data_IF_229775206226
#
_entry.id   IF_229775206226
#
_cell.length_a   1.000
_cell.length_b   1.000
_cell.length_c   1.000
_cell.angle_alpha   90.00
_cell.angle_beta   90.00
_cell.angle_gamma   90.00
#
_symmetry.space_group_name_H-M   'P 1'
#
loop_
_entity.id
_entity.type
_entity.pdbx_description
1 polymer ?
#
# COMPACT_ATOMS: atom_id res chain seq x y z
N UNK A 1 5.27 -22.03 -2.71
CA UNK A 1 6.77 -21.93 -2.23
C UNK A 1 6.51 -22.01 -0.81
N UNK A 2 7.25 -22.49 0.07
CA UNK A 2 7.28 -22.13 1.17
C UNK A 2 7.91 -20.88 1.91
N UNK A 3 7.32 -20.02 2.46
CA UNK A 3 7.46 -18.57 2.61
C UNK A 3 8.72 -18.72 3.57
N UNK A 4 9.83 -18.30 3.39
CA UNK A 4 11.31 -17.74 4.27
C UNK A 4 11.19 -16.69 4.78
N UNK A 5 11.71 -16.58 6.49
CA UNK A 5 12.01 -15.73 7.37
C UNK A 5 12.21 -14.29 6.46
N UNK A 6 13.24 -14.18 5.58
CA UNK A 6 13.48 -12.73 4.63
C UNK A 6 12.43 -12.39 4.18
N UNK A 7 11.70 -12.79 3.10
CA UNK A 7 10.49 -12.73 2.58
C UNK A 7 9.24 -11.86 3.67
N UNK A 8 8.95 -12.81 4.58
CA UNK A 8 8.37 -11.94 5.45
C UNK A 8 8.70 -10.89 6.22
N UNK A 9 9.83 -10.55 6.39
CA UNK A 9 10.34 -9.03 6.75
C UNK A 9 10.36 -8.49 5.47
N UNK A 10 10.45 -8.70 4.19
CA UNK A 10 10.84 -7.82 3.22
C UNK A 10 9.07 -7.02 3.10
N UNK A 11 8.20 -8.52 3.14
CA UNK A 11 6.92 -7.62 3.07
C UNK A 11 5.99 -6.89 4.19
N UNK A 12 6.17 -7.16 5.02
CA UNK A 12 6.38 -5.73 6.46
C UNK A 12 6.94 -4.92 6.18
N UNK A 13 7.84 -4.52 5.79
CA UNK A 13 8.37 -3.39 5.03
C UNK A 13 8.52 -2.67 3.89
N UNK A 14 7.72 -3.45 3.28
CA UNK A 14 6.98 -3.07 1.80
C UNK A 14 5.77 -2.22 2.37
N UNK A 15 5.14 -3.17 3.54
CA UNK A 15 3.44 -2.91 3.93
C UNK A 15 3.83 -1.31 4.58
N UNK A 16 4.78 -1.43 5.88
CA UNK A 16 5.09 0.26 6.37
C UNK A 16 5.38 1.33 5.36
N UNK A 17 6.60 0.80 3.87
CA UNK A 17 6.34 1.76 3.07
C UNK A 17 4.91 2.45 2.14
N UNK A 18 3.91 1.60 2.46
CA UNK A 18 2.57 1.39 1.49
C UNK A 18 1.66 2.36 2.62
N UNK A 19 2.32 2.36 3.98
CA UNK A 19 1.19 3.45 4.42
C UNK A 19 2.25 4.88 4.66
N UNK A 20 3.45 4.71 4.91
CA UNK A 20 4.22 5.85 5.16
C UNK A 20 4.23 6.88 4.53
N UNK A 21 4.50 6.33 2.81
CA UNK A 21 5.21 7.37 2.02
C UNK A 21 3.31 7.75 0.94
N UNK A 22 3.54 9.23 1.57
CA UNK A 22 1.95 9.49 0.64
C UNK A 22 1.97 9.19 -0.92
N UNK A 23 1.11 9.17 -1.83
CA UNK A 23 0.95 8.78 -3.23
C UNK A 23 1.96 7.65 -3.57
N UNK A 24 3.28 7.33 -3.51
CA UNK A 24 4.05 6.65 -3.65
C UNK A 24 4.35 5.31 -3.14
N UNK A 25 3.00 4.93 -2.06
CA UNK A 25 2.98 4.12 -1.07
C UNK A 25 1.84 3.36 -1.68
N UNK A 26 1.55 3.77 -2.97
CA UNK A 26 0.76 2.60 -3.90
C UNK A 26 1.00 1.29 -4.71
N UNK A 27 2.60 1.94 -4.95
CA UNK A 27 3.59 0.93 -5.63
C UNK A 27 3.57 -0.53 -4.67
N UNK A 28 4.12 -0.36 -3.78
CA UNK A 28 4.35 -1.36 -2.71
C UNK A 28 2.71 -1.79 -1.93
N UNK A 29 1.95 -1.07 -1.70
CA UNK A 29 0.73 -1.40 -1.78
C UNK A 29 -0.08 -2.81 -2.78
N UNK A 30 0.47 -2.22 -4.25
CA UNK A 30 -0.15 -2.98 -4.95
C UNK A 30 0.44 -4.22 -5.37
N UNK A 31 1.74 -4.14 -5.13
CA UNK A 31 2.73 -5.19 -5.00
C UNK A 31 2.37 -6.54 -4.50
N UNK A 32 1.92 -5.66 -2.84
CA UNK A 32 1.70 -6.89 -2.01
C UNK A 32 0.00 -7.43 -2.56
N UNK A 33 -0.65 -6.57 -2.76
CA UNK A 33 -2.12 -7.00 -3.34
C UNK A 33 -2.10 -8.20 -3.92
N UNK A 34 -1.45 -8.00 -5.60
CA UNK A 34 -1.24 -8.85 -6.29
C UNK A 34 -0.14 -10.05 -6.07
N UNK A 35 0.95 -10.25 -4.83
CA UNK A 35 1.62 -10.87 -4.23
C UNK A 35 0.78 -11.88 -3.66
N UNK A 36 -0.17 -11.02 -2.83
CA UNK A 36 -1.23 -11.90 -2.01
C UNK A 36 -1.73 -13.23 -2.80
N UNK A 37 -2.12 -13.09 -4.03
CA UNK A 37 -2.84 -14.02 -4.46
C UNK A 37 -2.10 -14.90 -5.13
N UNK A 38 -0.63 -14.97 -4.89
CA UNK A 38 -0.05 -15.79 -5.54
C UNK A 38 0.26 -16.61 -4.17
N UNK A 39 0.52 -15.98 -3.14
CA UNK A 39 1.28 -16.69 -2.11
C UNK A 39 0.23 -16.84 -1.31
N UNK A 40 -0.29 -17.51 -0.23
CA UNK A 40 -1.55 -18.11 0.65
C UNK A 40 -1.08 -17.71 2.25
N UNK A 41 0.30 -17.48 2.70
CA UNK A 41 0.63 -17.25 3.93
C UNK A 41 0.43 -15.93 4.48
N UNK A 42 0.32 -14.91 2.90
CA UNK A 42 0.12 -13.15 3.33
C UNK A 42 -1.52 -12.85 3.52
N UNK A 43 -2.21 -14.27 3.04
CA UNK A 43 -3.92 -13.61 3.81
C UNK A 43 -3.91 -13.23 4.95
N UNK A 44 -3.26 -13.11 6.24
CA UNK A 44 -2.89 -12.18 7.45
C UNK A 44 -2.93 -10.78 6.71
N UNK A 45 -1.99 -10.72 6.23
CA UNK A 45 -1.91 -9.19 5.59
C UNK A 45 -2.97 -8.58 4.58
N UNK A 46 -4.06 -9.42 4.29
CA UNK A 46 -5.02 -8.85 3.35
C UNK A 46 -5.71 -7.50 4.10
N UNK A 47 -6.19 -7.20 5.02
CA UNK A 47 -6.48 -6.35 5.94
C UNK A 47 -5.95 -5.10 6.05
N UNK A 48 -4.40 -5.40 6.38
CA UNK A 48 -3.72 -4.43 6.43
C UNK A 48 -3.01 -3.53 5.00
N UNK A 49 -3.09 -4.94 3.79
CA UNK A 49 -2.62 -4.24 2.59
C UNK A 49 -4.37 -2.94 2.08
N UNK A 50 -5.44 -3.43 2.57
CA UNK A 50 -6.40 -3.24 1.96
C UNK A 50 -6.51 -1.42 2.63
N UNK A 51 -5.87 -1.62 4.02
CA UNK A 51 -5.84 -0.51 4.91
C UNK A 51 -4.66 0.82 4.14
N UNK A 52 -3.66 -0.05 3.81
CA UNK A 52 -2.89 0.93 3.46
C UNK A 52 -3.30 1.59 1.61
N UNK A 53 -4.18 0.64 0.79
CA UNK A 53 -4.68 1.47 -0.37
C UNK A 53 -6.23 2.29 0.06
N UNK A 54 -6.52 2.30 0.95
CA UNK A 54 -7.59 3.07 1.35
C UNK A 54 -6.64 4.14 1.91
N UNK A 55 -5.78 4.51 2.90
CA UNK A 55 -4.61 5.31 3.44
C UNK A 55 -4.41 6.44 2.13
N UNK A 56 -3.74 5.46 0.95
CA UNK A 56 -3.28 5.97 0.20
C UNK A 56 -4.61 6.73 -0.92
N UNK A 57 -5.96 6.28 -0.81
CA UNK A 57 -6.87 6.70 -1.69
C UNK A 57 -7.09 7.89 -0.93
N UNK A 58 -6.62 7.93 0.22
CA UNK A 58 -7.64 9.33 1.10
C UNK A 58 -6.44 10.29 0.86
N UNK A 59 -5.14 10.50 0.53
CA UNK A 59 -3.75 11.31 0.27
C UNK A 59 -4.49 11.96 -1.20
N UNK A 60 -4.51 10.89 -2.30
CA UNK A 60 -4.48 11.23 -3.50
C UNK A 60 -5.69 12.24 -3.88
N UNK A 61 -7.10 11.85 -2.78
CA UNK A 61 -8.36 12.57 -2.86
C UNK A 61 -7.79 14.20 -2.14
N UNK A 62 -6.93 13.94 -1.23
CA UNK A 62 -6.99 15.39 -0.32
C UNK A 62 -5.53 16.23 -1.99
N UNK A 63 -5.09 15.50 -2.21
CA UNK A 63 -4.20 16.03 -3.44
C UNK A 63 -5.18 17.10 -4.26
N UNK A 64 -6.24 15.98 -4.67
CA UNK A 64 -7.12 16.68 -5.76
C UNK A 64 -7.89 17.75 -5.48
N UNK A 65 -8.30 17.61 -4.57
CA UNK A 65 -9.13 18.66 -3.63
C UNK A 65 -8.35 20.03 -3.17
N UNK A 66 -6.58 19.84 -2.96
CA UNK A 66 -6.20 20.95 -2.86
C UNK A 66 -5.76 21.45 -3.92
N UNK A 67 -5.72 20.78 -5.19
CA UNK A 67 -5.21 21.53 -7.02
C UNK A 67 -6.80 21.77 -6.95
N UNK A 68 -7.61 21.35 -6.72
CA UNK A 68 -9.35 22.42 -7.33
C UNK A 68 -9.58 23.42 -6.21
N UNK A 69 -8.99 23.83 -5.03
CA UNK A 69 -9.31 24.60 -3.88
C UNK A 69 -8.42 25.76 -4.21
N UNK A 70 -6.83 25.16 -4.43
CA UNK A 70 -6.06 25.94 -3.71
C UNK A 70 -4.55 26.52 -4.92
N UNK A 71 -5.61 26.02 -5.79
CA UNK A 71 -4.51 26.01 -7.39
C UNK A 71 -5.19 27.17 -8.02
N UNK A 72 -4.73 28.74 -8.29
CA UNK A 72 -5.50 29.23 -9.33
C UNK A 72 -5.24 28.65 -10.98
N UNK A 73 -6.32 28.98 -11.47
CA UNK A 73 -6.68 28.74 -12.98
C UNK A 73 -5.95 29.47 -13.82
#
# INVERSE_FOLDING_TARGET
MKQNLIQSLWFIFLLFLAFVVPVFGLLPAIYLWTTMKKVPDLAAMRGWTMGALVVQGCYLLALVLIFLFFVPA
#
